data_IF_235734462475
#
_entry.id   IF_235734462475
#
_cell.length_a   1.000
_cell.length_b   1.000
_cell.length_c   1.000
_cell.angle_alpha   90.00
_cell.angle_beta   90.00
_cell.angle_gamma   90.00
#
_symmetry.space_group_name_H-M   'P 1'
#
loop_
_entity.id
_entity.type
_entity.pdbx_description
1 polymer ?
#
# COMPACT_ATOMS: atom_id res chain seq x y z
N UNK A 1 8.44 0.80 0.49
CA UNK A 1 8.80 1.85 0.58
C UNK A 1 9.39 2.18 2.35
N UNK A 2 10.15 2.32 2.47
CA UNK A 2 10.71 2.89 3.35
C UNK A 2 10.64 3.83 4.21
N UNK A 3 11.50 3.79 5.65
CA UNK A 3 11.46 5.36 6.71
C UNK A 3 11.21 6.52 6.19
N UNK A 4 11.88 6.79 5.36
CA UNK A 4 11.47 8.02 4.12
C UNK A 4 10.59 8.61 4.42
N UNK A 5 9.21 7.97 4.63
CA UNK A 5 7.99 8.27 4.73
C UNK A 5 7.78 9.15 5.70
N UNK A 6 8.51 8.79 7.02
CA UNK A 6 8.71 9.39 8.59
C UNK A 6 9.21 10.19 8.60
N UNK A 7 10.13 10.83 7.53
CA UNK A 7 11.14 11.75 7.21
C UNK A 7 10.52 12.93 6.63
N UNK A 8 9.67 12.50 5.54
CA UNK A 8 9.04 13.52 4.81
C UNK A 8 8.24 14.90 4.74
N UNK A 9 8.78 15.77 5.19
CA UNK A 9 7.99 16.81 5.43
C UNK A 9 6.67 17.07 4.89
N UNK A 10 6.37 16.65 3.91
CA UNK A 10 5.20 16.26 3.69
C UNK A 10 3.89 16.26 4.65
N UNK A 11 4.28 14.97 5.71
CA UNK A 11 3.68 14.67 6.95
C UNK A 11 3.52 15.86 7.80
N UNK A 12 4.13 16.65 7.87
CA UNK A 12 4.32 17.43 8.97
C UNK A 12 3.87 18.79 8.36
N UNK A 13 3.87 19.15 7.08
CA UNK A 13 4.15 20.60 6.53
C UNK A 13 2.38 21.58 6.67
N UNK A 14 1.30 20.77 6.51
CA UNK A 14 0.49 21.41 6.41
C UNK A 14 -1.28 21.28 6.72
N UNK A 15 -1.70 20.13 8.05
CA UNK A 15 -2.96 19.67 8.30
C UNK A 15 -3.28 19.45 9.41
N UNK A 16 -2.16 18.56 10.33
CA UNK A 16 -2.58 18.27 11.16
C UNK A 16 -1.49 19.11 12.99
N UNK A 17 -2.88 19.98 12.70
CA UNK A 17 -3.06 20.74 13.58
C UNK A 17 -3.16 19.80 15.16
N UNK A 18 -1.64 19.00 15.39
CA UNK A 18 -1.74 19.01 16.80
C UNK A 18 -0.97 19.38 17.70
N UNK A 19 -1.91 20.10 18.22
CA UNK A 19 -1.69 21.37 19.31
C UNK A 19 -1.50 20.22 20.79
N UNK A 20 -1.60 18.86 20.86
CA UNK A 20 -1.34 17.89 21.76
C UNK A 20 -0.30 16.80 21.68
N UNK A 21 0.58 16.86 22.17
CA UNK A 21 1.75 15.88 22.16
C UNK A 21 1.04 14.32 22.08
N UNK A 22 -0.02 14.09 22.80
CA UNK A 22 -0.64 12.78 22.51
C UNK A 22 -0.87 12.26 21.07
N UNK A 23 -1.78 13.40 20.40
CA UNK A 23 -2.15 12.82 18.74
C UNK A 23 -0.95 12.44 18.05
N UNK A 24 0.07 13.34 18.41
CA UNK A 24 1.51 13.02 17.44
C UNK A 24 1.57 11.60 17.46
N UNK A 25 1.88 10.93 18.94
CA UNK A 25 2.15 9.66 19.40
C UNK A 25 1.36 8.80 18.78
N UNK A 26 0.16 8.80 18.82
CA UNK A 26 -0.73 8.03 18.24
C UNK A 26 -1.03 7.93 16.50
N UNK A 27 -0.66 9.08 15.97
CA UNK A 27 -0.37 9.02 14.39
C UNK A 27 0.99 8.56 14.14
N UNK A 28 1.83 8.46 14.68
CA UNK A 28 3.29 7.73 14.58
C UNK A 28 3.02 6.24 14.98
N UNK A 29 2.53 5.78 15.23
CA UNK A 29 2.24 4.64 16.11
C UNK A 29 1.58 3.77 15.02
N UNK A 30 0.14 4.25 13.98
CA UNK A 30 -0.51 4.27 12.84
C UNK A 30 0.41 3.81 12.06
N UNK A 31 1.08 5.00 12.25
CA UNK A 31 2.26 4.75 10.48
C UNK A 31 3.24 3.59 10.77
N UNK A 32 3.89 3.52 11.86
CA UNK A 32 5.02 2.65 11.87
C UNK A 32 4.37 0.93 11.85
N UNK A 33 2.60 0.66 12.44
CA UNK A 33 2.33 -0.18 12.36
C UNK A 33 1.56 -1.02 10.96
N UNK A 34 1.16 0.41 9.80
CA UNK A 34 0.85 0.29 8.81
C UNK A 34 1.97 0.10 7.58
N UNK A 35 3.10 0.99 8.22
CA UNK A 35 4.63 0.60 7.23
C UNK A 35 4.59 -1.06 7.63
N UNK A 36 4.48 -1.67 8.67
CA UNK A 36 5.19 -2.76 8.88
C UNK A 36 3.96 -3.87 8.28
N UNK A 37 2.88 -3.65 7.89
CA UNK A 37 1.53 -4.25 7.28
C UNK A 37 2.33 -4.09 5.92
N UNK A 38 2.31 -3.05 5.20
CA UNK A 38 2.84 -2.93 3.85
C UNK A 38 4.12 -3.72 3.42
N UNK A 39 5.32 -3.48 4.37
CA UNK A 39 6.78 -4.54 4.24
C UNK A 39 6.42 -5.32 4.13
N UNK A 40 5.30 -6.44 5.00
CA UNK A 40 5.25 -7.98 5.26
C UNK A 40 4.03 -8.44 3.76
N UNK A 41 3.27 -7.43 3.68
CA UNK A 41 2.36 -7.84 2.74
C UNK A 41 3.52 -8.13 1.39
N UNK A 42 4.14 -7.17 0.74
CA UNK A 42 5.03 -6.48 -0.29
C UNK A 42 5.82 -8.11 0.09
N UNK A 43 6.40 -8.48 0.96
CA UNK A 43 7.35 -9.85 1.07
C UNK A 43 6.44 -10.96 0.50
N UNK A 44 5.53 -11.08 1.30
CA UNK A 44 4.67 -12.48 1.00
C UNK A 44 4.58 -12.27 -0.58
N UNK A 45 3.79 -11.34 -1.17
CA UNK A 45 3.37 -11.24 -2.66
C UNK A 45 5.02 -11.69 -3.45
N UNK A 46 5.95 -11.13 -3.31
CA UNK A 46 6.97 -11.38 -3.94
C UNK A 46 7.52 -12.76 -3.90
N UNK A 47 7.22 -13.48 -2.17
CA UNK A 47 7.79 -14.90 -2.26
C UNK A 47 6.80 -16.05 -3.34
N UNK A 48 5.44 -15.31 -3.35
CA UNK A 48 4.84 -16.13 -3.84
C UNK A 48 4.93 -16.32 -5.35
N UNK A 49 4.80 -14.92 -5.63
CA UNK A 49 5.24 -14.74 -7.08
C UNK A 49 6.06 -15.81 -7.58
N UNK A 50 7.65 -15.33 -7.02
CA UNK A 50 8.71 -15.99 -6.79
C UNK A 50 8.49 -17.94 -7.18
N UNK A 51 7.65 -18.01 -6.24
CA UNK A 51 7.39 -19.45 -5.74
C UNK A 51 6.72 -20.22 -7.50
N UNK A 52 5.62 -19.34 -7.65
CA UNK A 52 4.96 -19.80 -8.53
C UNK A 52 5.38 -19.12 -10.14
N UNK A 53 6.65 -18.37 -10.39
CA UNK A 53 7.26 -18.11 -11.39
C UNK A 53 6.66 -16.81 -12.35
N UNK A 54 5.22 -16.71 -11.61
CA UNK A 54 4.58 -15.27 -12.03
C UNK A 54 5.18 -13.84 -12.00
N UNK A 55 4.64 -13.25 -12.86
CA UNK A 55 4.89 -11.65 -13.15
C UNK A 55 3.84 -10.59 -13.10
N UNK A 56 3.92 -9.42 -11.96
CA UNK A 56 2.78 -8.70 -12.30
C UNK A 56 3.24 -7.82 -13.52
N UNK A 57 2.14 -7.14 -14.64
CA UNK A 57 2.31 -5.71 -14.81
C UNK A 57 2.60 -4.52 -14.08
N UNK A 58 3.44 -4.18 -14.34
CA UNK A 58 3.90 -2.51 -13.72
C UNK A 58 3.12 -1.72 -13.81
N UNK A 59 3.28 -0.35 -13.64
CA UNK A 59 2.36 0.66 -14.08
C UNK A 59 2.60 1.51 -15.52
N UNK A 60 4.13 1.03 -16.17
CA UNK A 60 4.14 0.98 -17.39
C UNK A 60 4.07 0.16 -18.23
N UNK A 61 3.45 -1.07 -17.79
CA UNK A 61 2.73 -2.19 -18.26
C UNK A 61 3.98 -3.29 -18.96
N UNK A 62 5.12 -2.88 -18.12
CA UNK A 62 6.33 -4.46 -18.16
C UNK A 62 5.87 -5.23 -16.74
N UNK A 63 6.50 -6.24 -17.07
CA UNK A 63 6.24 -7.49 -16.35
C UNK A 63 7.42 -7.70 -15.16
N UNK A 64 6.79 -7.40 -13.89
CA UNK A 64 7.71 -7.22 -12.42
C UNK A 64 7.70 -8.33 -11.84
N UNK A 65 9.15 -8.89 -11.43
CA UNK A 65 8.68 -10.07 -10.01
C UNK A 65 8.84 -9.19 -9.11
N UNK A 66 8.98 -7.96 -8.88
CA UNK A 66 9.14 -7.05 -7.60
C UNK A 66 8.35 -5.99 -7.63
N UNK A 67 6.65 -6.51 -7.80
CA UNK A 67 5.97 -5.38 -7.28
C UNK A 67 5.64 -4.66 -6.15
N UNK A 68 4.94 -3.55 -6.35
CA UNK A 68 5.10 -2.66 -4.78
C UNK A 68 3.50 -2.97 -3.94
N UNK A 69 3.59 -3.24 -2.65
CA UNK A 69 1.94 -3.42 -2.12
C UNK A 69 1.04 -2.15 -2.80
N UNK A 70 1.40 -0.91 -2.83
CA UNK A 70 0.84 -0.14 -3.09
C UNK A 70 0.04 -0.33 -4.61
N UNK A 71 0.85 -1.18 -5.83
CA UNK A 71 0.47 -0.73 -6.60
C UNK A 71 -0.67 -2.13 -7.13
N UNK A 72 -0.32 -3.01 -6.31
CA UNK A 72 -1.08 -4.30 -6.01
C UNK A 72 -2.23 -4.07 -5.55
N UNK A 73 -2.62 -3.10 -4.74
CA UNK A 73 -3.73 -2.49 -3.91
C UNK A 73 -4.53 -1.46 -5.21
N UNK A 74 -3.51 -0.68 -5.81
CA UNK A 74 -4.71 0.07 -6.86
C UNK A 74 -4.74 -0.28 -8.20
N UNK A 75 -4.48 -1.93 -8.38
CA UNK A 75 -5.15 -3.08 -9.22
C UNK A 75 -6.26 -3.86 -8.74
N UNK A 76 -6.15 -3.45 -7.37
CA UNK A 76 -7.68 -4.34 -6.91
C UNK A 76 -8.70 -3.06 -6.52
N UNK A 77 -8.55 -1.73 -6.89
CA UNK A 77 -9.44 -1.05 -6.71
C UNK A 77 -10.09 -0.56 -8.09
N UNK A 78 -10.35 -1.19 -8.87
CA UNK A 78 -10.67 -0.89 -10.66
C UNK A 78 -11.83 -2.50 -10.39
N UNK A 79 -11.66 -3.15 -9.27
CA UNK A 79 -12.61 -4.77 -9.05
C UNK A 79 -13.65 -3.89 -8.84
N UNK A 80 -14.81 -3.94 -9.81
CA UNK A 80 -16.32 -3.42 -9.50
C UNK A 80 -16.99 -5.10 -9.17
N UNK A 81 -17.80 -5.13 -8.09
CA UNK A 81 -18.32 -6.19 -7.99
C UNK A 81 -19.56 -5.88 -8.39
N UNK A 82 -19.93 -6.26 -10.14
CA UNK A 82 -21.28 -6.05 -10.62
C UNK A 82 -22.25 -7.12 -10.87
N UNK A 83 -23.28 -7.00 -9.69
CA UNK A 83 -24.20 -7.84 -9.42
C UNK A 83 -24.73 -7.83 -11.08
N UNK A 84 -24.68 -8.56 -12.10
CA UNK A 84 -25.91 -8.78 -13.25
C UNK A 84 -26.71 -9.62 -12.87
N UNK A 85 -28.10 -8.42 -11.91
CA UNK A 85 -29.24 -8.67 -11.72
C UNK A 85 -29.91 -9.04 -13.31
N UNK A 86 -29.83 -10.47 -13.61
CA UNK A 86 -31.60 -11.02 -14.60
C UNK A 86 -31.28 -10.34 -15.64
N UNK A 87 -30.73 -10.76 -16.97
CA UNK A 87 -31.72 -10.99 -18.37
C UNK A 87 -32.63 -11.06 -17.78
N UNK A 88 -33.95 -10.52 -17.70
CA UNK A 88 -35.30 -10.65 -18.52
C UNK A 88 -35.32 -10.64 -20.24
#
# INVERSE_FOLDING_TARGET
MGYRFFKDPLFFTSSVFVKKTQRVAALAFLMAETLLIYTLAERKIRQTLEQEGETVLDQRKWETNKPTFRWIIQKFQGIHLVLLNGLQ
#
